data_IF_486705541243
#
_entry.id   IF_486705541243
#
_cell.length_a   1.000
_cell.length_b   1.000
_cell.length_c   1.000
_cell.angle_alpha   90.00
_cell.angle_beta   90.00
_cell.angle_gamma   90.00
#
_symmetry.space_group_name_H-M   'P 1'
#
loop_
_entity.id
_entity.type
_entity.pdbx_description
1 polymer ?
#
# COMPACT_ATOMS: atom_id res chain seq x y z
N UNK A 1 18.69 11.16 -3.35
CA UNK A 1 18.36 12.00 -2.08
C UNK A 1 17.18 11.58 -1.51
N UNK A 2 17.20 10.87 -0.23
CA UNK A 2 15.83 10.45 0.22
C UNK A 2 15.19 11.68 0.71
N UNK A 3 14.24 11.95 0.25
CA UNK A 3 12.91 13.31 0.53
C UNK A 3 12.52 12.78 2.00
N UNK A 4 12.59 13.35 3.11
CA UNK A 4 12.21 13.10 4.53
C UNK A 4 10.66 13.70 4.19
N UNK A 5 9.67 13.34 3.69
CA UNK A 5 8.31 13.31 3.55
C UNK A 5 7.40 12.28 5.18
N UNK A 6 6.78 12.72 5.45
CA UNK A 6 6.34 11.96 6.43
C UNK A 6 6.92 10.79 7.85
N UNK A 7 7.54 11.51 8.35
CA UNK A 7 8.07 10.72 9.34
C UNK A 7 7.33 9.91 10.46
N UNK A 8 5.92 10.44 10.46
CA UNK A 8 4.60 9.85 11.59
C UNK A 8 4.03 10.27 10.85
N UNK A 9 2.66 9.40 11.82
CA UNK A 9 1.26 8.58 11.16
C UNK A 9 0.29 8.95 12.24
N UNK A 10 -0.51 9.19 11.91
CA UNK A 10 -1.37 9.30 13.01
C UNK A 10 -2.55 7.58 12.12
N UNK A 11 -2.53 7.17 13.62
CA UNK A 11 -3.64 6.04 13.35
C UNK A 11 -5.04 6.54 13.43
N UNK A 12 -6.07 5.92 12.13
CA UNK A 12 -7.59 6.24 12.17
C UNK A 12 -8.12 5.58 13.00
N UNK A 13 -7.60 4.60 13.92
CA UNK A 13 -8.57 3.86 14.57
C UNK A 13 -8.42 4.30 16.24
N UNK A 14 -7.56 4.34 16.36
CA UNK A 14 -6.64 4.90 18.01
C UNK A 14 -6.08 6.35 18.13
N UNK A 15 -5.79 6.72 17.02
CA UNK A 15 -5.23 8.32 17.48
C UNK A 15 -4.01 8.36 17.91
N UNK A 16 -3.15 7.41 17.84
CA UNK A 16 -1.94 7.19 18.41
C UNK A 16 -1.23 7.86 17.02
N UNK A 17 -0.42 8.84 17.65
CA UNK A 17 1.24 8.99 16.32
C UNK A 17 1.75 8.55 16.84
N UNK A 18 2.37 7.49 15.68
CA UNK A 18 3.80 6.91 15.52
C UNK A 18 4.73 7.17 14.42
N UNK A 19 6.18 6.40 14.46
CA UNK A 19 7.23 6.73 13.83
C UNK A 19 6.79 5.48 12.24
N UNK A 20 7.11 6.21 11.03
CA UNK A 20 6.76 5.79 9.81
C UNK A 20 7.46 3.90 9.96
N UNK A 21 8.73 4.30 10.24
CA UNK A 21 9.74 2.89 10.35
C UNK A 21 9.38 1.84 11.25
N UNK A 22 8.86 2.25 12.84
CA UNK A 22 8.31 1.65 13.61
C UNK A 22 7.43 0.78 12.93
N UNK A 23 6.48 1.54 12.27
CA UNK A 23 4.91 0.97 11.96
C UNK A 23 5.58 -0.12 10.52
N UNK A 24 6.51 0.41 9.71
CA UNK A 24 6.82 -0.36 8.59
C UNK A 24 7.85 -1.74 9.41
N UNK A 25 8.63 -2.21 10.29
CA UNK A 25 9.03 -3.05 10.86
C UNK A 25 8.02 -3.78 11.33
N UNK A 26 6.87 -3.11 12.19
CA UNK A 26 5.60 -4.40 12.55
C UNK A 26 4.47 -4.28 11.45
N UNK A 27 5.17 -4.25 10.23
CA UNK A 27 3.95 -4.90 8.86
C UNK A 27 3.15 -3.82 8.74
N UNK A 28 2.81 -2.78 8.83
CA UNK A 28 2.00 -1.66 8.59
C UNK A 28 0.64 -2.10 9.77
N UNK A 29 1.58 -2.59 11.15
CA UNK A 29 0.57 -2.74 12.11
C UNK A 29 -0.13 -1.59 12.90
N UNK A 30 -0.54 -1.07 14.05
CA UNK A 30 -0.39 -0.23 14.51
C UNK A 30 0.22 -0.58 16.15
N UNK A 31 0.85 -0.60 16.66
CA UNK A 31 1.66 -1.16 17.88
C UNK A 31 0.24 -0.42 19.00
N UNK A 32 -0.23 0.26 18.95
CA UNK A 32 -0.96 0.50 20.24
C UNK A 32 -2.77 -0.26 20.07
N UNK A 33 -2.95 -0.43 18.90
CA UNK A 33 -4.43 -1.05 18.41
C UNK A 33 -4.68 -2.24 17.64
N UNK A 34 -3.39 -2.82 17.14
CA UNK A 34 -3.34 -3.56 15.90
C UNK A 34 -4.03 -3.19 14.83
N UNK A 35 -4.21 -2.23 14.73
CA UNK A 35 -5.18 -1.53 13.26
C UNK A 35 -4.12 -1.99 11.99
N UNK A 36 -4.64 -2.49 10.92
CA UNK A 36 -3.81 -2.60 9.66
C UNK A 36 -4.14 -1.98 8.51
N UNK A 37 -3.20 -1.08 8.74
CA UNK A 37 -2.83 -0.30 7.76
C UNK A 37 -2.85 -0.86 6.07
N UNK A 38 -3.56 -0.34 5.24
CA UNK A 38 -3.50 -0.54 4.00
C UNK A 38 -1.81 -0.31 3.72
N UNK A 39 -1.13 -1.40 2.54
CA UNK A 39 0.05 -1.83 1.96
C UNK A 39 -0.52 -1.29 0.45
N UNK A 40 0.54 -1.43 -0.66
CA UNK A 40 0.23 -1.88 -2.05
C UNK A 40 0.53 -3.10 -1.69
N UNK A 41 0.04 -3.15 -2.96
CA UNK A 41 0.46 -5.16 -3.47
C UNK A 41 1.61 -5.49 -3.53
N UNK A 42 2.64 -4.75 -3.48
CA UNK A 42 3.98 -5.11 -3.89
C UNK A 42 4.73 -5.39 -2.64
N UNK A 43 4.51 -4.02 -1.54
CA UNK A 43 5.20 -4.83 -0.06
C UNK A 43 4.29 -5.95 0.56
N UNK A 44 2.76 -5.75 0.32
CA UNK A 44 2.14 -7.21 0.65
C UNK A 44 2.76 -8.44 -0.36
N UNK A 45 3.39 -8.24 -1.27
CA UNK A 45 4.39 -9.48 -1.98
C UNK A 45 5.65 -9.45 -1.41
N UNK A 46 6.25 -8.66 -1.23
CA UNK A 46 7.26 -8.66 -0.44
C UNK A 46 7.19 -9.23 1.30
N UNK A 47 6.14 -9.36 1.66
CA UNK A 47 5.71 -10.01 3.23
C UNK A 47 5.88 -11.51 2.94
N UNK A 48 5.03 -12.09 1.90
CA UNK A 48 4.67 -13.25 1.76
C UNK A 48 5.44 -14.23 0.86
N UNK A 49 6.12 -13.70 0.28
CA UNK A 49 6.92 -14.49 -0.68
C UNK A 49 8.49 -14.51 -0.03
N UNK A 50 8.82 -15.20 -0.59
CA UNK A 50 10.22 -15.91 -0.49
C UNK A 50 11.11 -14.86 -1.54
N UNK A 51 12.37 -14.15 -0.56
CA UNK A 51 12.98 -12.98 -1.07
C UNK A 51 13.58 -13.61 -2.68
N UNK A 52 12.92 -12.88 -3.57
CA UNK A 52 13.52 -13.06 -4.85
C UNK A 52 12.75 -14.28 -5.93
N UNK A 53 11.68 -14.84 -4.98
CA UNK A 53 11.03 -16.17 -5.67
C UNK A 53 9.82 -15.67 -6.40
N UNK A 54 9.28 -14.25 -6.54
CA UNK A 54 8.29 -13.82 -6.70
C UNK A 54 8.48 -13.21 -8.60
N UNK A 55 7.74 -14.03 -9.06
CA UNK A 55 7.65 -13.65 -10.73
C UNK A 55 6.02 -13.34 -10.69
N UNK A 56 6.68 -11.67 -11.62
CA UNK A 56 5.22 -11.21 -12.13
C UNK A 56 4.13 -11.77 -13.03
N UNK A 57 3.15 -12.02 -13.55
CA UNK A 57 2.75 -12.52 -14.52
C UNK A 57 1.88 -11.76 -14.96
N UNK A 58 1.50 -11.60 -16.41
CA UNK A 58 0.23 -10.65 -17.23
C UNK A 58 1.06 -9.83 -17.00
N UNK A 59 2.20 -9.09 -17.04
CA UNK A 59 2.31 -7.56 -16.32
C UNK A 59 2.28 -6.36 -17.31
N UNK A 60 1.63 -6.67 -18.34
CA UNK A 60 1.46 -6.15 -19.67
C UNK A 60 -0.18 -5.99 -19.50
N UNK A 61 -1.00 -6.98 -19.38
CA UNK A 61 -2.67 -6.66 -19.03
C UNK A 61 -2.26 -5.27 -18.78
N UNK A 62 -3.50 -4.86 -20.15
CA UNK A 62 -4.17 -3.12 -19.37
C UNK A 62 -5.54 -3.26 -19.30
N UNK A 63 -6.79 -2.60 -18.75
CA UNK A 63 -7.99 -2.22 -18.79
C UNK A 63 -8.49 -1.88 -20.21
N UNK A 64 -9.66 -2.01 -20.97
CA UNK A 64 -10.07 -1.49 -22.35
C UNK A 64 -11.42 -0.78 -21.43
N UNK A 65 -11.81 0.14 -22.49
CA UNK A 65 -13.40 0.07 -22.08
C UNK A 65 -13.95 -0.07 -23.18
N UNK A 66 -14.59 -1.71 -23.30
CA UNK A 66 -15.64 -2.20 -24.33
C UNK A 66 -17.24 -1.57 -24.35
N UNK A 67 -17.20 -0.52 -23.34
CA UNK A 67 -18.70 -0.34 -23.13
C UNK A 67 -18.98 1.24 -23.47
N UNK A 68 -18.17 2.07 -23.74
CA UNK A 68 -17.13 3.49 -23.86
C UNK A 68 -18.44 4.25 -22.98
N UNK A 69 -17.78 3.99 -21.64
CA UNK A 69 -18.43 3.65 -20.24
C UNK A 69 -17.87 5.53 -19.98
N UNK A 70 -19.45 6.23 -20.57
CA UNK A 70 -19.07 7.67 -19.46
C UNK A 70 -19.74 7.96 -18.21
N UNK A 71 -19.18 8.27 -17.32
CA UNK A 71 -19.75 8.51 -15.79
C UNK A 71 -19.68 9.97 -15.45
N UNK A 72 -19.09 10.69 -16.26
CA UNK A 72 -19.72 12.26 -16.55
C UNK A 72 -18.26 12.88 -15.72
N UNK A 73 -17.27 11.64 -15.74
CA UNK A 73 -15.68 12.46 -15.57
C UNK A 73 -14.83 11.76 -16.59
N UNK A 74 -13.67 12.60 -16.88
CA UNK A 74 -12.84 11.26 -17.95
C UNK A 74 -11.94 10.42 -16.94
N UNK A 75 -12.20 9.14 -16.52
CA UNK A 75 -11.16 8.01 -16.01
C UNK A 75 -11.27 6.92 -17.49
N UNK A 76 -10.05 7.03 -17.03
CA UNK A 76 -9.42 6.03 -18.45
C UNK A 76 -8.31 6.85 -19.16
#
# INVERSE_FOLDING_TARGET
>A
MAEIENLWVKCPECGTVMYVSDLQENLSVCLNCDYHFRISAKERIELIADKGTFKEQFANIISTDPLNFFDGKETY
#
